data_IF_625484639735
#
_entry.id   IF_625484639735
#
_cell.length_a   1.000
_cell.length_b   1.000
_cell.length_c   1.000
_cell.angle_alpha   90.00
_cell.angle_beta   90.00
_cell.angle_gamma   90.00
#
_symmetry.space_group_name_H-M   'P 1'
#
loop_
_entity.id
_entity.type
_entity.pdbx_description
1 polymer ?
#
# COMPACT_ATOMS: atom_id res chain seq x y z
N UNK A 1 -6.88 -8.70 20.18
CA UNK A 1 -7.37 -8.38 18.27
C UNK A 1 -6.53 -7.23 17.64
N UNK A 2 -5.71 -7.60 16.80
CA UNK A 2 -4.72 -7.20 16.38
C UNK A 2 -4.75 -6.09 14.95
N UNK A 3 -6.34 -6.06 14.85
CA UNK A 3 -6.74 -4.61 14.44
C UNK A 3 -6.61 -3.53 14.86
N UNK A 4 -5.53 -3.26 13.83
CA UNK A 4 -4.38 -1.68 14.72
C UNK A 4 -5.51 -0.66 14.71
N UNK A 5 -5.87 -0.73 12.85
CA UNK A 5 -6.77 0.61 13.03
C UNK A 5 -7.87 0.44 11.49
N UNK A 6 -8.75 1.23 11.94
CA UNK A 6 -9.65 1.75 10.55
C UNK A 6 -9.84 2.50 10.85
N UNK A 7 -9.84 3.26 9.31
CA UNK A 7 -9.91 4.89 8.88
C UNK A 7 -11.03 5.00 7.76
N UNK A 8 -11.81 5.60 8.36
CA UNK A 8 -13.21 6.06 7.11
C UNK A 8 -12.72 7.65 6.25
N UNK A 9 -11.73 7.34 4.53
CA UNK A 9 -11.50 8.12 4.01
C UNK A 9 -12.19 9.23 3.66
N UNK A 10 -13.65 8.64 3.59
CA UNK A 10 -14.61 9.16 3.36
C UNK A 10 -16.20 8.00 3.57
N UNK A 11 -17.06 7.89 2.93
CA UNK A 11 -18.05 7.39 3.01
C UNK A 11 -17.98 6.24 2.32
N UNK A 12 -16.87 5.96 1.20
CA UNK A 12 -16.61 4.91 0.15
C UNK A 12 -16.07 4.24 0.61
N UNK A 13 -15.14 5.09 1.16
CA UNK A 13 -13.29 4.52 1.41
C UNK A 13 -13.14 3.87 2.47
N UNK A 14 -12.81 2.79 2.80
CA UNK A 14 -12.17 2.18 4.10
C UNK A 14 -10.82 1.64 4.02
N UNK A 15 -9.82 1.98 4.92
CA UNK A 15 -8.43 1.41 5.04
C UNK A 15 -8.85 0.76 6.42
N UNK A 16 -8.23 -0.57 6.11
CA UNK A 16 -8.18 -1.01 7.79
C UNK A 16 -6.54 -1.41 7.64
N UNK A 17 -5.62 -1.64 9.26
CA UNK A 17 -4.23 -1.64 9.12
C UNK A 17 -4.19 -2.81 10.13
N UNK A 18 -3.37 -4.06 10.04
CA UNK A 18 -3.34 -4.68 11.18
C UNK A 18 -1.71 -4.77 11.93
N UNK A 19 -1.61 -4.57 12.66
CA UNK A 19 -0.18 -5.31 13.22
C UNK A 19 -0.29 -6.53 13.45
N UNK A 20 0.84 -6.91 12.74
CA UNK A 20 0.99 -8.78 12.95
C UNK A 20 1.67 -9.14 14.51
N UNK A 21 1.13 -9.17 15.31
CA UNK A 21 1.69 -9.52 16.30
C UNK A 21 1.71 -11.41 16.82
N UNK A 22 0.68 -12.07 16.05
CA UNK A 22 0.22 -13.19 16.01
C UNK A 22 1.43 -14.29 14.91
N UNK A 23 2.12 -15.29 15.82
CA UNK A 23 2.59 -16.19 15.11
C UNK A 23 1.67 -16.81 13.79
N UNK A 24 2.65 -18.00 12.97
CA UNK A 24 1.81 -18.29 11.86
C UNK A 24 0.45 -19.29 12.49
N UNK A 25 0.93 -19.94 13.05
CA UNK A 25 -0.30 -20.93 13.43
C UNK A 25 -1.82 -20.23 13.99
N UNK A 26 -1.49 -19.37 15.03
CA UNK A 26 -2.64 -18.03 15.50
C UNK A 26 -2.91 -17.42 14.39
N UNK A 27 -2.53 -17.33 13.10
CA UNK A 27 -3.14 -16.24 11.69
C UNK A 27 -3.73 -17.33 10.66
N UNK A 28 -3.09 -18.70 10.29
CA UNK A 28 -4.12 -19.42 9.37
C UNK A 28 -5.38 -20.30 10.45
N UNK A 29 -4.82 -20.63 11.76
CA UNK A 29 -5.85 -21.25 12.40
C UNK A 29 -7.60 -20.85 12.20
N UNK A 30 -8.16 -19.32 12.15
CA UNK A 30 -9.75 -18.94 11.93
C UNK A 30 -9.46 -18.61 10.49
N UNK A 31 -8.91 -19.01 9.90
CA UNK A 31 -8.98 -18.70 8.48
C UNK A 31 -9.22 -20.16 7.30
N UNK A 32 -10.45 -20.23 6.92
CA UNK A 32 -10.95 -20.94 5.63
C UNK A 32 -10.35 -20.31 3.83
N UNK A 33 -9.36 -21.09 4.31
CA UNK A 33 -8.18 -20.70 2.32
C UNK A 33 -8.49 -21.65 1.35
N UNK A 34 -8.82 -20.66 0.56
CA UNK A 34 -9.52 -21.68 -0.64
C UNK A 34 -7.74 -22.74 -1.00
N UNK A 35 -7.45 -24.00 -1.88
CA UNK A 35 -6.63 -24.27 -1.73
C UNK A 35 -5.56 -23.49 -2.81
N UNK A 36 -5.35 -22.64 -3.80
CA UNK A 36 -4.44 -21.67 -4.14
C UNK A 36 -3.50 -20.79 -3.32
N UNK A 37 -4.71 -20.21 -2.53
CA UNK A 37 -3.88 -19.38 -1.02
C UNK A 37 -3.82 -19.89 -0.46
N UNK A 38 -3.89 -21.75 0.20
CA UNK A 38 -3.07 -22.27 0.86
C UNK A 38 -1.49 -23.30 0.58
N UNK A 39 -1.39 -23.35 -1.07
CA UNK A 39 -0.60 -23.63 -1.53
C UNK A 39 0.17 -22.44 -1.72
N UNK A 40 0.26 -21.77 -2.08
CA UNK A 40 0.85 -19.93 -1.85
C UNK A 40 1.39 -20.04 -0.87
N UNK A 41 0.64 -19.85 0.37
CA UNK A 41 1.40 -19.67 1.85
C UNK A 41 2.40 -21.00 2.39
N UNK A 42 1.94 -21.99 2.27
CA UNK A 42 3.21 -22.92 2.46
C UNK A 42 4.01 -22.71 1.67
N UNK A 43 3.88 -22.41 0.29
CA UNK A 43 5.28 -22.38 -0.54
C UNK A 43 6.23 -21.00 -0.62
N UNK A 44 5.77 -20.34 0.76
CA UNK A 44 6.52 -19.22 1.14
C UNK A 44 8.06 -19.41 2.03
N UNK A 45 8.78 -18.99 1.77
CA UNK A 45 10.25 -19.35 2.73
C UNK A 45 10.27 -18.95 3.58
N UNK A 46 9.71 -17.29 3.87
CA UNK A 46 9.79 -16.54 5.00
C UNK A 46 8.85 -16.83 5.90
N UNK A 47 8.73 -16.73 6.94
CA UNK A 47 7.89 -16.67 7.76
C UNK A 47 6.87 -15.49 8.17
N UNK A 48 7.77 -14.74 7.70
CA UNK A 48 7.58 -13.20 8.05
C UNK A 48 6.76 -12.85 6.65
N UNK A 49 6.50 -13.43 5.34
CA UNK A 49 5.81 -13.38 4.16
C UNK A 49 4.51 -14.23 4.49
N UNK A 50 4.47 -15.10 5.01
CA UNK A 50 3.47 -15.77 5.36
C UNK A 50 2.63 -15.20 5.94
N UNK A 51 2.76 -14.54 7.29
CA UNK A 51 2.26 -13.89 8.07
C UNK A 51 2.32 -12.50 7.79
N UNK A 52 2.84 -12.26 6.98
CA UNK A 52 2.03 -10.95 5.96
C UNK A 52 0.76 -11.09 4.97
N UNK A 53 0.93 -12.33 4.19
CA UNK A 53 -0.14 -12.79 3.45
C UNK A 53 -1.29 -13.62 4.30
N UNK A 54 -1.66 -14.04 5.51
CA UNK A 54 -2.28 -14.05 6.20
C UNK A 54 -2.91 -13.30 6.55
N UNK A 55 -2.41 -12.16 7.31
CA UNK A 55 -2.89 -10.65 8.03
C UNK A 55 -3.45 -10.34 7.00
N UNK A 56 -3.80 -10.31 5.97
CA UNK A 56 -4.40 -9.64 4.69
C UNK A 56 -5.77 -10.47 4.89
N UNK A 57 -5.10 -11.68 4.85
CA UNK A 57 -6.57 -12.23 4.91
C UNK A 57 -7.99 -11.89 5.99
N UNK A 58 -6.98 -11.79 7.34
CA UNK A 58 -7.74 -11.43 8.40
C UNK A 58 -8.37 -9.96 8.35
N UNK A 59 -7.90 -9.30 7.66
CA UNK A 59 -8.17 -7.73 6.96
C UNK A 59 -9.67 -8.12 6.17
N UNK A 60 -9.31 -8.90 5.27
CA UNK A 60 -10.61 -9.09 4.40
C UNK A 60 -11.64 -9.32 5.24
N UNK A 61 -11.43 -10.47 6.03
CA UNK A 61 -12.60 -10.85 7.37
C UNK A 61 -13.17 -9.67 7.80
N UNK A 62 -12.32 -8.50 8.38
CA UNK A 62 -12.58 -7.22 9.10
C UNK A 62 -13.23 -6.43 7.85
N UNK A 63 -13.68 -6.71 6.72
CA UNK A 63 -14.71 -6.32 5.75
C UNK A 63 -15.95 -6.90 5.43
N UNK A 64 -15.82 -8.54 6.00
CA UNK A 64 -16.97 -9.25 5.94
C UNK A 64 -16.59 -9.59 4.72
N UNK A 65 -15.66 -10.14 4.08
CA UNK A 65 -15.16 -10.81 3.04
C UNK A 65 -14.52 -12.14 3.29
N UNK A 66 -14.58 -13.28 2.93
CA UNK A 66 -13.86 -14.50 2.53
C UNK A 66 -12.60 -14.49 1.93
N UNK A 67 -11.57 -15.56 1.47
CA UNK A 67 -10.67 -15.54 1.16
C UNK A 67 -11.32 -15.58 -0.67
N UNK A 68 -12.37 -16.36 -0.47
CA UNK A 68 -12.80 -16.98 -2.00
C UNK A 68 -13.45 -15.59 -2.28
N UNK A 69 -13.79 -14.40 -2.06
CA UNK A 69 -13.96 -13.18 -2.77
C UNK A 69 -12.78 -12.23 -3.56
N UNK A 70 -11.83 -13.08 -3.04
CA UNK A 70 -10.75 -12.10 -3.64
C UNK A 70 -10.00 -13.07 -4.77
N UNK A 71 -10.08 -12.14 -5.80
CA UNK A 71 -9.21 -12.50 -6.91
C UNK A 71 -8.34 -11.61 -7.56
N UNK A 72 -7.20 -12.43 -8.34
CA UNK A 72 -6.09 -11.95 -8.97
C UNK A 72 -6.24 -11.89 -10.40
N UNK A 73 -6.33 -10.89 -11.07
CA UNK A 73 -6.08 -10.69 -12.81
C UNK A 73 -4.47 -11.67 -13.23
N UNK A 74 -4.32 -11.20 -14.48
CA UNK A 74 -2.93 -11.72 -14.94
C UNK A 74 -1.90 -11.47 -14.56
N UNK A 75 -2.53 -9.94 -14.36
CA UNK A 75 -0.85 -8.70 -14.16
C UNK A 75 -0.45 -9.09 -12.23
N UNK A 76 -1.70 -9.91 -11.64
CA UNK A 76 -1.65 -9.96 -10.04
C UNK A 76 -2.35 -8.81 -9.43
N UNK A 77 -2.76 -8.20 -10.31
CA UNK A 77 -3.90 -6.77 -9.47
C UNK A 77 -5.32 -7.57 -8.66
N UNK A 78 -5.07 -7.24 -6.78
CA UNK A 78 -6.46 -8.27 -6.56
C UNK A 78 -7.90 -7.59 -7.00
N UNK A 79 -8.93 -8.36 -7.29
CA UNK A 79 -10.00 -7.68 -7.50
C UNK A 79 -11.05 -8.35 -5.85
N UNK A 80 -12.13 -7.39 -6.00
CA UNK A 80 -13.53 -7.84 -5.25
C UNK A 80 -14.22 -8.54 -6.09
N UNK A 81 -14.98 -9.97 -6.21
CA UNK A 81 -16.17 -10.60 -6.77
C UNK A 81 -17.44 -9.41 -6.86
N UNK A 82 -18.00 -8.78 -5.73
CA UNK A 82 -18.99 -7.81 -5.44
C UNK A 82 -18.34 -6.35 -6.53
N UNK A 83 -17.13 -6.09 -7.46
CA UNK A 83 -16.99 -5.33 -8.26
C UNK A 83 -16.43 -4.32 -7.43
N UNK A 84 -16.26 -3.95 -6.09
CA UNK A 84 -15.46 -3.07 -5.32
C UNK A 84 -14.00 -3.07 -5.50
N UNK A 85 -13.42 -2.00 -5.54
CA UNK A 85 -11.77 -1.48 -5.98
C UNK A 85 -11.23 -1.84 -4.17
N UNK A 86 -9.98 -2.90 -4.51
CA UNK A 86 -9.28 -3.42 -3.57
C UNK A 86 -7.66 -3.05 -3.85
N UNK A 87 -7.25 -2.33 -2.66
CA UNK A 87 -5.61 -2.24 -2.98
C UNK A 87 -5.05 -3.16 -1.82
N UNK A 88 -3.91 -3.57 -1.49
CA UNK A 88 -3.38 -4.51 -0.79
C UNK A 88 -1.60 -4.25 -0.70
N UNK A 89 -1.27 -4.11 0.95
CA UNK A 89 -0.04 -3.82 0.99
C UNK A 89 0.48 -4.45 2.16
N UNK A 90 1.84 -5.05 2.24
CA UNK A 90 2.49 -5.41 3.59
C UNK A 90 3.70 -4.95 3.89
N UNK A 91 4.56 -4.35 4.35
CA UNK A 91 5.56 -4.43 5.37
C UNK A 91 6.49 -4.39 6.46
N UNK A 92 6.70 -4.97 6.60
CA UNK A 92 7.36 -5.98 8.14
C UNK A 92 6.09 -6.19 9.07
N UNK A 93 6.11 -6.18 9.97
CA UNK A 93 5.17 -6.05 11.53
C UNK A 93 3.50 -5.61 10.63
N UNK A 94 3.36 -4.63 9.98
CA UNK A 94 2.33 -4.45 9.20
C UNK A 94 1.84 -4.73 7.86
N UNK A 95 0.36 -4.51 7.80
CA UNK A 95 -0.43 -5.29 6.90
C UNK A 95 -1.69 -4.20 6.61
N UNK A 96 -1.41 -3.55 5.34
CA UNK A 96 -2.87 -2.77 4.98
C UNK A 96 -3.92 -3.22 3.77
N UNK A 97 -5.11 -2.63 4.29
CA UNK A 97 -5.98 -3.12 2.94
C UNK A 97 -6.87 -1.78 2.73
N UNK A 98 -7.38 -1.25 1.60
CA UNK A 98 -8.15 -0.30 1.11
C UNK A 98 -9.42 -1.07 0.56
N UNK A 99 -10.58 -0.58 0.90
CA UNK A 99 -11.96 -0.94 0.26
C UNK A 99 -12.45 0.37 -0.06
N UNK A 100 -12.74 0.25 -1.59
CA UNK A 100 -13.82 1.61 -1.97
C UNK A 100 -14.64 1.45 -3.04
N UNK A 101 -15.69 1.90 -2.97
CA UNK A 101 -16.48 2.12 -4.84
C UNK A 101 -15.62 2.76 -6.08
N UNK A 102 -14.44 3.42 -5.63
CA UNK A 102 -13.74 3.82 -6.56
C UNK A 102 -12.18 3.36 -6.77
N UNK A 103 -11.38 3.93 -8.16
CA UNK A 103 -10.11 3.03 -8.38
C UNK A 103 -9.43 4.00 -7.08
N UNK A 104 -8.95 2.80 -6.06
CA UNK A 104 -8.01 3.12 -5.02
C UNK A 104 -6.44 2.52 -4.80
N UNK A 105 -5.75 3.02 -4.49
CA UNK A 105 -4.42 2.61 -4.12
C UNK A 105 -3.99 2.77 -2.63
N UNK A 106 -3.26 1.85 -1.91
CA UNK A 106 -2.69 1.82 -0.40
C UNK A 106 -1.00 1.58 -0.65
N UNK A 107 -0.22 2.05 0.12
CA UNK A 107 1.18 1.39 0.61
C UNK A 107 1.37 2.03 1.67
N UNK A 108 2.27 1.24 2.76
CA UNK A 108 2.95 1.53 3.88
C UNK A 108 4.66 1.01 4.15
N UNK A 109 5.12 2.05 4.89
CA UNK A 109 6.59 1.34 4.42
C UNK A 109 7.43 2.17 5.55
N UNK A 110 8.40 1.17 6.60
CA UNK A 110 8.94 1.91 7.65
C UNK A 110 9.91 2.88 6.75
N UNK A 111 9.87 4.09 8.02
CA UNK A 111 10.94 5.09 7.03
C UNK A 111 13.03 4.45 7.90
N UNK A 112 13.61 4.51 6.83
CA UNK A 112 14.90 4.10 6.65
C UNK A 112 15.91 5.24 5.76
N UNK A 113 16.77 4.83 6.58
CA UNK A 113 17.89 5.70 5.44
C UNK A 113 17.90 5.00 4.10
N UNK A 114 17.99 3.60 4.03
CA UNK A 114 18.01 3.24 2.62
C UNK A 114 16.90 3.63 1.38
N UNK A 115 16.34 4.82 2.14
CA UNK A 115 15.43 5.08 1.16
C UNK A 115 16.15 6.24 0.42
N UNK A 116 17.39 6.65 0.76
CA UNK A 116 18.39 7.82 0.19
C UNK A 116 18.74 7.48 -0.77
N UNK A 117 19.58 6.14 -0.94
CA UNK A 117 19.87 5.19 -1.58
C UNK A 117 19.28 5.06 -3.04
N UNK A 118 17.88 4.45 -2.61
CA UNK A 118 17.27 4.36 -3.92
C UNK A 118 16.61 5.42 -4.44
N UNK A 119 16.36 6.91 -3.85
CA UNK A 119 15.60 7.89 -4.13
C UNK A 119 15.64 8.08 -5.66
N UNK A 120 17.15 8.25 -6.42
CA UNK A 120 17.51 8.58 -7.81
C UNK A 120 16.71 7.67 -8.93
N UNK A 121 16.37 6.51 -8.45
CA UNK A 121 15.42 5.91 -9.15
C UNK A 121 13.77 6.30 -9.19
N UNK A 122 13.34 6.83 -8.35
CA UNK A 122 11.91 6.85 -8.18
C UNK A 122 11.54 8.54 -8.21
N UNK A 123 12.23 9.36 -7.94
CA UNK A 123 11.76 10.72 -8.34
C UNK A 123 12.60 11.35 -9.47
N UNK A 124 11.64 12.23 -10.07
CA UNK A 124 12.22 13.01 -10.80
C UNK A 124 12.16 14.75 -10.77
N UNK A 125 10.57 15.43 -10.72
CA UNK A 125 10.09 16.02 -10.66
C UNK A 125 10.45 16.46 -9.15
N UNK A 126 10.18 15.86 -8.31
CA UNK A 126 10.25 15.93 -6.83
C UNK A 126 11.76 16.11 -6.23
N UNK A 127 12.66 16.46 -7.24
CA UNK A 127 14.27 17.01 -7.39
C UNK A 127 14.26 18.28 -7.28
N UNK A 128 12.88 18.93 -7.41
CA UNK A 128 12.94 20.49 -7.94
C UNK A 128 12.52 21.19 -6.35
N UNK A 129 12.08 20.50 -5.51
CA UNK A 129 12.01 20.85 -3.83
C UNK A 129 12.33 19.99 -3.17
N UNK A 130 13.03 19.35 -2.98
CA UNK A 130 13.25 18.25 -2.06
C UNK A 130 14.83 19.19 -1.70
N UNK A 131 15.52 19.25 -0.61
CA UNK A 131 16.69 19.75 -0.33
C UNK A 131 17.70 18.67 0.21
N UNK A 132 19.02 18.60 -0.16
CA UNK A 132 19.88 17.40 0.16
C UNK A 132 19.83 17.77 2.14
N UNK A 133 19.66 19.24 2.68
CA UNK A 133 19.77 19.45 4.11
C UNK A 133 18.43 19.42 4.49
N UNK A 134 17.21 19.23 3.83
CA UNK A 134 15.80 18.47 4.37
C UNK A 134 15.68 17.92 6.01
N UNK A 135 15.39 18.69 7.44
CA UNK A 135 15.55 17.58 8.38
C UNK A 135 15.19 16.36 8.27
N UNK A 136 13.66 16.34 7.78
CA UNK A 136 12.49 15.33 7.44
C UNK A 136 12.86 14.76 5.99
N UNK A 137 14.25 14.39 5.12
CA UNK A 137 14.54 14.25 4.32
C UNK A 137 13.86 12.99 3.76
N UNK A 138 14.22 11.92 5.03
CA UNK A 138 14.21 10.47 4.86
C UNK A 138 12.59 10.13 4.95
N UNK A 139 11.54 11.14 5.39
CA UNK A 139 9.85 11.04 5.90
C UNK A 139 9.54 11.11 4.52
N UNK A 140 9.87 12.33 3.62
CA UNK A 140 9.50 12.97 2.75
C UNK A 140 9.10 11.68 1.59
N UNK A 141 10.40 11.73 1.30
CA UNK A 141 11.51 10.39 0.69
C UNK A 141 9.98 9.12 0.56
N UNK A 142 10.34 8.81 1.75
CA UNK A 142 9.10 7.64 2.29
C UNK A 142 7.87 8.27 1.71
N UNK A 143 7.51 8.62 2.17
CA UNK A 143 5.41 9.09 1.42
C UNK A 143 5.83 9.47 0.46
N UNK A 144 6.63 9.89 -0.63
CA UNK A 144 6.68 10.37 -1.84
C UNK A 144 6.61 8.81 -2.70
N UNK A 145 7.49 7.72 -1.60
CA UNK A 145 7.88 6.20 -2.57
C UNK A 145 6.27 5.75 -2.15
N UNK A 146 5.98 5.70 -0.99
CA UNK A 146 4.24 5.29 -0.89
C UNK A 146 3.70 5.61 -1.85
N UNK A 147 3.37 7.19 -2.44
CA UNK A 147 2.03 7.50 -3.03
C UNK A 147 2.33 7.30 -4.30
N UNK A 148 3.75 6.91 -5.07
CA UNK A 148 4.05 6.36 -6.23
C UNK A 148 3.66 4.90 -6.08
N UNK A 149 4.74 3.93 -5.08
CA UNK A 149 3.29 2.72 -5.23
C UNK A 149 1.77 2.36 -4.79
N UNK A 150 1.40 3.41 -4.70
CA UNK A 150 -0.28 3.50 -4.43
C UNK A 150 -0.47 3.53 -5.45
N UNK A 151 -0.22 5.00 -6.44
CA UNK A 151 -0.61 4.80 -7.93
C UNK A 151 0.00 4.11 -9.07
N UNK A 152 0.89 3.48 -8.72
CA UNK A 152 1.06 2.56 -9.97
C UNK A 152 0.09 0.90 -9.22
N UNK A 153 0.00 0.90 -8.05
CA UNK A 153 -0.96 -0.25 -7.74
C UNK A 153 -2.52 0.03 -8.03
N UNK A 154 -2.90 1.49 -8.15
CA UNK A 154 -4.32 1.71 -8.65
C UNK A 154 -4.34 1.64 -10.28
N UNK A 155 -3.28 2.48 -10.56
CA UNK A 155 -3.29 2.44 -12.52
C UNK A 155 -2.88 1.14 -13.01
N UNK A 156 -1.96 0.36 -12.46
CA UNK A 156 -1.47 -1.16 -12.47
C UNK A 156 -1.25 -1.45 -14.05
N UNK A 157 -0.75 -0.39 -14.54
CA UNK A 157 -0.41 -0.70 -16.36
C UNK A 157 0.62 -0.89 -16.40
N UNK A 158 1.59 -2.19 -17.19
CA UNK A 158 2.43 -2.46 -17.46
C UNK A 158 3.48 -1.21 -18.33
N UNK A 159 5.19 -0.82 -18.05
CA UNK A 159 5.96 -0.16 -18.40
C UNK A 159 5.87 1.07 -17.69
N UNK A 160 5.11 1.19 -16.61
CA UNK A 160 5.30 2.41 -15.85
C UNK A 160 5.95 3.09 -15.11
N UNK A 161 7.12 4.03 -15.56
CA UNK A 161 8.27 3.89 -14.59
C UNK A 161 7.76 5.74 -13.49
N UNK A 162 8.06 5.05 -12.07
CA UNK A 162 8.03 6.00 -11.37
C UNK A 162 8.72 7.19 -11.72
N UNK A 163 9.66 7.36 -11.81
CA UNK A 163 10.21 8.70 -12.03
C UNK A 163 9.89 9.40 -13.56
N UNK A 164 9.02 8.77 -14.19
CA UNK A 164 8.79 9.34 -15.75
C UNK A 164 7.12 9.80 -15.99
N UNK A 165 6.71 9.06 -14.96
CA UNK A 165 5.38 8.87 -14.85
C UNK A 165 3.84 9.35 -13.97
N UNK A 166 4.63 9.43 -12.58
CA UNK A 166 4.49 9.62 -11.24
C UNK A 166 5.12 11.00 -10.76
N UNK A 167 3.97 12.02 -10.36
CA UNK A 167 4.44 13.34 -10.41
C UNK A 167 3.77 13.32 -8.73
N UNK A 168 4.62 14.25 -8.04
CA UNK A 168 4.42 14.29 -6.40
C UNK A 168 4.41 15.84 -6.20
N UNK A 169 3.22 16.27 -6.22
CA UNK A 169 3.20 17.82 -5.65
C UNK A 169 3.79 18.34 -4.68
N UNK A 170 4.68 19.38 -4.27
CA UNK A 170 5.20 19.81 -2.94
C UNK A 170 3.90 19.95 -2.01
N UNK A 171 4.43 19.07 -0.49
CA UNK A 171 3.46 19.22 0.67
C UNK A 171 4.31 19.35 2.03
N UNK A 172 3.86 20.32 3.01
CA UNK A 172 4.01 20.88 4.02
C UNK A 172 4.40 19.88 4.59
N UNK A 173 5.06 19.79 6.18
CA UNK A 173 4.96 18.89 7.03
C UNK A 173 3.79 18.94 8.01
N UNK A 174 3.17 20.01 7.97
CA UNK A 174 1.71 19.94 8.44
C UNK A 174 0.23 19.34 7.56
N UNK A 175 0.80 19.52 6.67
CA UNK A 175 -0.18 18.16 5.56
C UNK A 175 -0.16 16.90 6.05
N UNK A 176 -1.61 16.16 5.83
CA UNK A 176 -1.65 14.87 5.87
C UNK A 176 -2.16 14.96 4.03
N UNK A 177 -2.30 15.67 3.17
CA UNK A 177 -2.23 15.46 1.67
C UNK A 177 -1.49 15.98 0.78
N UNK A 178 -1.70 15.65 -0.22
CA UNK A 178 -0.93 16.21 -1.61
C UNK A 178 -1.78 15.98 -2.68
N UNK A 179 -1.57 16.27 -3.96
CA UNK A 179 -2.03 15.94 -5.07
C UNK A 179 -1.07 15.02 -5.74
N UNK A 180 -1.05 14.37 -6.35
CA UNK A 180 -0.07 13.42 -7.34
C UNK A 180 -0.83 13.23 -8.58
N UNK A 181 0.02 13.12 -9.50
CA UNK A 181 -0.74 12.73 -11.43
C UNK A 181 0.47 11.29 -11.90
N UNK A 182 -0.36 11.30 -12.14
CA UNK A 182 0.03 9.80 -13.57
C UNK A 182 0.26 10.50 -15.13
N UNK A 183 1.13 10.85 -15.38
CA UNK A 183 1.42 10.54 -16.89
C UNK A 183 1.69 9.51 -17.76
N UNK A 184 1.00 9.39 -18.72
CA UNK A 184 0.96 8.93 -19.96
C UNK A 184 1.27 9.32 -21.30
N UNK A 185 2.05 9.71 -21.75
CA UNK A 185 2.12 10.67 -22.87
C UNK A 185 1.47 11.68 -22.56
N UNK A 186 0.56 12.12 -23.43
CA UNK A 186 -0.64 13.27 -23.39
C UNK A 186 -1.47 12.99 -22.51
N UNK A 187 -1.68 12.34 -22.11
CA UNK A 187 -2.71 11.80 -20.58
C UNK A 187 -2.75 12.20 -19.16
N UNK A 188 -2.65 13.28 -18.60
CA UNK A 188 -2.49 13.65 -17.65
C UNK A 188 -3.74 13.18 -16.30
N UNK A 189 -4.01 12.21 -15.50
CA UNK A 189 -4.56 12.61 -14.46
C UNK A 189 -4.43 12.58 -12.81
N UNK A 190 -5.21 13.45 -12.89
CA UNK A 190 -4.83 13.82 -11.02
C UNK A 190 -5.55 12.98 -10.00
N UNK A 191 -4.71 13.03 -9.10
CA UNK A 191 -5.20 12.34 -7.98
C UNK A 191 -5.00 12.78 -6.78
N UNK A 192 -5.69 12.59 -5.42
CA UNK A 192 -5.75 13.13 -4.13
C UNK A 192 -4.97 12.16 -3.22
N UNK A 193 -3.72 12.42 -2.68
CA UNK A 193 -2.75 11.04 -1.86
C UNK A 193 -2.87 11.70 -0.41
N UNK A 194 -3.20 10.63 0.58
CA UNK A 194 -3.76 11.18 1.84
C UNK A 194 -2.45 9.96 2.57
N UNK A 195 -1.69 10.77 3.45
CA UNK A 195 -0.81 10.41 4.45
C UNK A 195 -0.95 10.03 5.60
N UNK A 196 -0.29 8.96 6.30
CA UNK A 196 -0.46 8.94 7.58
C UNK A 196 0.89 8.53 8.65
N UNK A 197 1.49 9.50 8.79
CA UNK A 197 2.65 9.22 10.35
C UNK A 197 2.31 8.61 11.37
N UNK A 198 1.66 7.51 11.44
CA UNK A 198 1.49 6.75 12.99
C UNK A 198 2.19 5.74 13.17
N UNK A 199 3.06 5.55 12.50
CA UNK A 199 3.84 4.14 12.30
C UNK A 199 5.58 4.89 12.59
N UNK A 200 5.27 6.03 13.65
CA UNK A 200 6.51 6.50 13.97
C UNK A 200 7.36 5.67 14.80
N UNK A 201 8.41 5.25 14.35
CA UNK A 201 9.94 4.80 15.24
C UNK A 201 9.18 3.77 15.61
N UNK A 202 9.86 2.45 15.47
CA UNK A 202 10.03 1.20 15.58
C UNK A 202 10.94 0.57 15.70
#
# INVERSE_FOLDING_TARGET
MPLYKSISVNTQTTVKIWKIEESYDDLIAPLDLKSNSLERVLGMKSELHQRGFLSVRMLLAEFGYIDEDLVYDTFGKPHLKDGKYISITHSYTFSAVVVSSRAVGVDIEKQREKIIKIAPKFIGYETTYLGENDPILIQKLTWIWCIKESLYKLYATPGMVFKKHFLVVPFGTDSNSTTAWIIEGNKKSKYKSIFIDEIGSI
#
